data_IF_350212790408
#
_entry.id   IF_350212790408
#
_cell.length_a   1.000
_cell.length_b   1.000
_cell.length_c   1.000
_cell.angle_alpha   90.00
_cell.angle_beta   90.00
_cell.angle_gamma   90.00
#
_symmetry.space_group_name_H-M   'P 1'
#
loop_
_entity.id
_entity.type
_entity.pdbx_description
1 polymer ?
#
# COMPACT_ATOMS: atom_id res chain seq x y z
N UNK A 1 -21.04 1.06 -30.00
CA UNK A 1 -21.13 1.50 -28.63
C UNK A 1 -20.35 2.19 -28.10
N UNK A 2 -20.56 3.18 -27.22
CA UNK A 2 -19.30 4.36 -26.65
C UNK A 2 -20.57 4.53 -24.91
N UNK A 3 -18.95 4.16 -24.22
CA UNK A 3 -19.25 4.54 -22.75
C UNK A 3 -18.69 5.76 -22.35
N UNK A 4 -19.12 6.79 -21.33
CA UNK A 4 -18.50 7.73 -21.00
C UNK A 4 -17.13 7.49 -20.10
N UNK A 5 -17.19 6.34 -19.86
CA UNK A 5 -15.93 6.50 -19.01
C UNK A 5 -15.11 5.40 -19.82
N UNK A 6 -13.54 5.66 -19.84
CA UNK A 6 -12.31 5.20 -20.34
C UNK A 6 -12.03 3.77 -20.03
N UNK A 7 -12.18 3.96 -18.45
CA UNK A 7 -11.78 2.92 -17.37
C UNK A 7 -13.09 1.95 -16.65
N UNK A 8 -13.77 1.22 -17.06
CA UNK A 8 -14.72 0.79 -16.22
C UNK A 8 -14.62 -0.10 -14.49
N UNK A 9 -14.67 0.41 -13.28
CA UNK A 9 -14.52 -0.34 -12.29
C UNK A 9 -15.71 -0.88 -11.28
N UNK A 10 -15.60 -1.70 -10.80
CA UNK A 10 -16.60 -2.11 -9.78
C UNK A 10 -16.92 -0.73 -9.00
N UNK A 11 -18.76 -0.14 -8.70
CA UNK A 11 -18.88 0.40 -7.90
C UNK A 11 -19.23 1.91 -9.10
N UNK A 12 -18.53 1.61 -10.09
CA UNK A 12 -19.52 2.63 -11.38
C UNK A 12 -20.37 2.86 -11.62
N UNK A 13 -21.05 4.14 -11.80
CA UNK A 13 -22.54 4.83 -13.02
C UNK A 13 -21.87 4.97 -13.90
N UNK A 14 -22.23 4.44 -14.89
CA UNK A 14 -21.98 4.33 -16.50
C UNK A 14 -22.96 4.73 -17.46
N UNK A 15 -22.81 5.55 -18.42
CA UNK A 15 -23.30 5.51 -19.26
C UNK A 15 -22.59 5.28 -20.72
N UNK A 16 -23.62 4.22 -21.61
CA UNK A 16 -23.19 3.91 -22.19
C UNK A 16 -24.39 4.18 -24.23
N UNK A 17 -23.72 4.38 -24.98
CA UNK A 17 -24.36 5.09 -26.41
C UNK A 17 -24.71 3.71 -27.11
N UNK A 18 -25.61 3.24 -27.34
CA UNK A 18 -25.87 2.20 -28.24
C UNK A 18 -26.15 2.28 -29.43
N UNK A 19 -25.48 2.19 -30.71
CA UNK A 19 -26.33 2.68 -31.62
C UNK A 19 -26.85 1.64 -32.57
N UNK A 20 -27.60 1.35 -33.26
CA UNK A 20 -28.52 0.38 -34.10
C UNK A 20 -28.53 0.66 -35.33
N UNK A 21 -28.33 0.20 -36.43
CA UNK A 21 -28.12 0.32 -38.01
C UNK A 21 -29.24 -0.60 -38.63
N UNK A 22 -30.70 -0.20 -39.09
CA UNK A 22 -31.01 -1.32 -40.16
C UNK A 22 -30.22 -1.72 -41.40
N UNK A 23 -29.54 -2.62 -41.19
CA UNK A 23 -28.97 -2.79 -42.53
C UNK A 23 -29.08 -2.94 -44.20
N UNK A 24 -30.38 -3.44 -44.07
CA UNK A 24 -31.41 -3.54 -45.55
C UNK A 24 -31.36 -2.22 -46.04
N UNK A 25 -31.02 -2.27 -47.48
CA UNK A 25 -30.71 -0.97 -48.61
C UNK A 25 -31.44 -0.67 -49.28
N UNK A 26 -32.93 -1.59 -48.91
CA UNK A 26 -34.12 -1.25 -49.45
C UNK A 26 -35.13 -1.09 -48.70
N UNK A 27 -35.28 -1.78 -47.63
CA UNK A 27 -36.48 -2.02 -46.53
C UNK A 27 -36.41 -1.66 -44.89
N UNK A 28 -38.07 -0.75 -44.84
CA UNK A 28 -37.99 0.22 -43.63
C UNK A 28 -38.42 -1.36 -42.84
N UNK A 29 -38.28 -1.17 -41.69
CA UNK A 29 -39.00 -1.98 -40.40
C UNK A 29 -39.43 -1.47 -39.78
N UNK A 30 -40.55 -1.80 -39.47
CA UNK A 30 -41.70 -1.12 -38.58
C UNK A 30 -42.00 -1.31 -36.90
N UNK A 31 -43.12 -1.18 -36.60
CA UNK A 31 -43.00 -1.41 -34.95
C UNK A 31 -42.12 -1.83 -34.02
N UNK A 32 -40.76 -1.12 -34.19
CA UNK A 32 -39.26 -1.47 -33.49
C UNK A 32 -39.49 -1.45 -31.71
N UNK A 33 -39.21 -2.54 -31.14
CA UNK A 33 -39.39 -2.28 -29.88
C UNK A 33 -38.06 -2.94 -29.24
N UNK A 34 -36.67 -1.82 -28.85
CA UNK A 34 -35.67 -2.43 -28.42
C UNK A 34 -35.64 -2.35 -27.01
N UNK A 35 -35.37 -3.59 -26.77
CA UNK A 35 -35.09 -3.52 -25.19
C UNK A 35 -33.29 -4.22 -24.51
N UNK A 36 -32.97 -3.35 -23.50
CA UNK A 36 -31.88 -3.44 -22.98
C UNK A 36 -31.41 -3.95 -22.07
N UNK A 37 -30.67 -4.63 -20.83
CA UNK A 37 -30.86 -5.33 -19.76
C UNK A 37 -29.15 -6.24 -19.49
N UNK A 38 -29.50 -6.88 -18.38
CA UNK A 38 -28.03 -7.49 -17.87
C UNK A 38 -28.68 -8.71 -16.92
N UNK A 39 -28.07 -9.96 -17.15
CA UNK A 39 -28.19 -11.05 -16.48
C UNK A 39 -27.43 -10.75 -15.17
N UNK A 40 -26.35 -9.94 -15.44
CA UNK A 40 -25.98 -9.65 -14.03
C UNK A 40 -26.64 -9.16 -12.93
N UNK A 41 -26.49 -9.95 -11.82
CA UNK A 41 -27.14 -9.30 -10.64
C UNK A 41 -26.69 -8.01 -9.96
N UNK A 42 -25.45 -7.99 -10.25
CA UNK A 42 -24.56 -6.83 -9.81
C UNK A 42 -24.15 -5.88 -10.63
N UNK A 43 -25.52 -5.76 -11.86
CA UNK A 43 -26.13 -4.35 -12.92
C UNK A 43 -26.91 -3.83 -12.96
N UNK A 44 -27.04 -3.07 -12.36
CA UNK A 44 -28.46 -2.35 -11.96
C UNK A 44 -28.80 -1.27 -13.23
N UNK A 45 -29.51 -1.30 -14.12
CA UNK A 45 -29.99 -0.74 -14.69
C UNK A 45 -30.66 0.75 -14.87
N UNK A 46 -30.78 1.54 -14.52
CA UNK A 46 -31.07 3.04 -13.65
C UNK A 46 -31.92 3.41 -14.92
N UNK A 47 -32.48 3.41 -15.88
CA UNK A 47 -33.18 4.25 -16.41
C UNK A 47 -34.21 4.53 -16.01
N UNK A 48 -35.71 5.04 -16.15
CA UNK A 48 -36.90 5.16 -16.03
C UNK A 48 -37.63 3.61 -17.09
N UNK A 49 -37.25 3.65 -18.05
CA UNK A 49 -37.34 2.61 -18.93
C UNK A 49 -36.10 1.84 -19.33
N UNK A 50 -36.60 0.50 -19.52
CA UNK A 50 -35.53 -0.41 -20.53
C UNK A 50 -35.81 -0.87 -21.50
N UNK A 51 -37.14 -0.21 -22.21
CA UNK A 51 -37.57 -0.65 -23.59
C UNK A 51 -37.83 1.09 -24.09
N UNK A 52 -37.30 0.95 -25.53
CA UNK A 52 -37.43 2.03 -26.69
C UNK A 52 -38.02 1.72 -27.75
N UNK A 53 -38.92 2.39 -28.02
CA UNK A 53 -39.79 2.03 -29.40
C UNK A 53 -39.97 3.20 -30.02
N UNK A 54 -40.28 2.34 -31.22
CA UNK A 54 -39.55 3.23 -32.61
C UNK A 54 -40.89 2.98 -33.55
N UNK A 55 -41.24 3.93 -34.37
CA UNK A 55 -42.52 3.78 -35.45
C UNK A 55 -41.96 3.23 -36.26
N UNK A 56 -40.55 3.81 -37.27
CA UNK A 56 -40.16 3.10 -38.53
C UNK A 56 -38.68 3.37 -38.17
N UNK A 57 -37.79 2.77 -38.54
CA UNK A 57 -35.97 2.93 -38.98
C UNK A 57 -35.89 2.72 -40.61
N UNK A 58 -35.65 3.75 -41.70
CA UNK A 58 -35.75 3.59 -42.50
C UNK A 58 -34.28 2.71 -43.18
N UNK A 59 -34.37 2.54 -44.48
CA UNK A 59 -32.67 1.76 -45.12
C UNK A 59 -31.59 2.48 -44.07
N UNK A 60 -30.88 1.62 -44.10
CA UNK A 60 -29.32 2.52 -43.55
C UNK A 60 -29.16 3.23 -41.98
N UNK A 61 -30.70 3.10 -41.67
CA UNK A 61 -30.73 4.52 -40.85
C UNK A 61 -30.15 3.75 -39.57
N UNK A 62 -29.89 4.90 -38.68
CA UNK A 62 -29.08 4.60 -37.19
C UNK A 62 -30.25 5.37 -36.17
N UNK A 63 -30.48 4.28 -35.53
CA UNK A 63 -30.74 4.77 -33.74
C UNK A 63 -29.76 4.58 -32.89
N UNK A 64 -30.04 5.51 -31.75
CA UNK A 64 -29.31 5.75 -30.79
C UNK A 64 -29.75 5.67 -28.99
N UNK A 65 -29.55 4.55 -28.56
CA UNK A 65 -30.46 4.73 -27.01
C UNK A 65 -29.18 5.07 -26.53
N UNK A 66 -29.57 5.74 -25.23
CA UNK A 66 -28.70 6.35 -24.20
C UNK A 66 -29.15 4.86 -22.66
N UNK A 67 -28.10 3.86 -22.08
CA UNK A 67 -28.54 3.44 -21.09
C UNK A 67 -27.80 3.83 -19.82
N UNK A 68 -28.07 3.90 -19.28
CA UNK A 68 -27.60 4.60 -17.86
C UNK A 68 -27.51 2.71 -16.69
N UNK A 69 -26.28 2.68 -16.39
CA UNK A 69 -25.99 1.90 -15.47
C UNK A 69 -25.15 1.78 -14.22
N UNK A 70 -25.73 1.32 -12.80
CA UNK A 70 -24.92 0.49 -11.90
C UNK A 70 -24.39 -0.35 -12.01
N UNK A 71 -22.91 -0.58 -11.48
CA UNK A 71 -21.99 -1.42 -11.61
C UNK A 71 -21.86 -1.60 -10.13
N UNK A 72 -22.55 -2.57 -9.40
CA UNK A 72 -22.05 -2.96 -8.16
C UNK A 72 -20.71 -3.41 -7.78
N UNK A 73 -20.20 -3.01 -6.43
CA UNK A 73 -18.78 -3.85 -5.78
C UNK A 73 -18.49 -5.39 -6.38
N UNK A 74 -19.85 -6.31 -5.85
CA UNK A 74 -20.15 -7.53 -6.08
C UNK A 74 -19.90 -7.84 -7.01
N UNK A 75 -19.76 -7.43 -8.19
CA UNK A 75 -19.55 -7.89 -9.60
C UNK A 75 -18.41 -8.34 -10.00
N UNK A 76 -18.07 -9.67 -10.58
CA UNK A 76 -17.20 -10.65 -10.71
C UNK A 76 -16.77 -10.62 -12.33
N UNK A 77 -15.65 -11.29 -12.98
CA UNK A 77 -15.15 -11.49 -14.56
C UNK A 77 -15.14 -10.19 -14.49
N UNK A 78 -13.97 -10.47 -15.50
CA UNK A 78 -13.31 -9.10 -17.11
C UNK A 78 -14.30 -8.49 -17.17
N UNK A 79 -15.52 -8.71 -17.39
CA UNK A 79 -16.48 -8.19 -18.83
C UNK A 79 -17.97 -7.82 -17.96
N UNK A 80 -18.86 -7.01 -17.97
CA UNK A 80 -19.78 -6.81 -17.95
C UNK A 80 -20.79 -6.76 -19.37
N UNK A 81 -22.16 -7.98 -19.50
CA UNK A 81 -22.89 -7.77 -20.59
C UNK A 81 -24.11 -7.23 -19.98
N UNK A 82 -24.14 -6.42 -21.45
CA UNK A 82 -25.97 -5.91 -21.52
C UNK A 82 -26.46 -6.61 -22.81
N UNK A 83 -27.23 -7.59 -22.38
CA UNK A 83 -28.06 -8.07 -23.58
C UNK A 83 -29.13 -6.82 -24.14
N UNK A 84 -29.18 -7.19 -25.32
CA UNK A 84 -30.51 -6.33 -25.65
C UNK A 84 -31.46 -7.65 -26.51
N UNK A 85 -33.07 -7.29 -26.73
CA UNK A 85 -33.40 -7.83 -27.74
C UNK A 85 -34.42 -6.92 -28.84
N UNK A 86 -34.07 -7.47 -30.06
CA UNK A 86 -34.59 -6.11 -30.86
C UNK A 86 -35.78 -6.81 -31.29
N UNK A 87 -37.29 -6.45 -31.22
CA UNK A 87 -38.57 -6.94 -32.08
C UNK A 87 -39.09 -6.04 -32.88
N UNK A 88 -39.22 -6.17 -33.99
CA UNK A 88 -39.88 -5.63 -35.26
C UNK A 88 -40.18 -6.36 -36.19
N UNK A 89 -41.52 -5.76 -36.93
CA UNK A 89 -42.47 -5.95 -37.98
C UNK A 89 -41.17 -5.64 -39.12
N UNK A 90 -40.87 -6.55 -40.46
CA UNK A 90 -40.72 -6.91 -41.45
C UNK A 90 -41.45 -6.00 -42.47
N UNK A 91 -41.16 -6.13 -43.94
CA UNK A 91 -42.22 -5.14 -45.30
C UNK A 91 -43.85 -6.15 -44.90
N UNK A 92 -43.41 -7.40 -44.96
CA UNK A 92 -44.93 -8.69 -45.10
C UNK A 92 -46.05 -8.05 -43.71
N UNK A 93 -45.49 -7.61 -42.68
CA UNK A 93 -45.75 -7.79 -41.39
C UNK A 93 -45.70 -8.78 -40.46
N UNK A 94 -44.58 -9.43 -40.84
CA UNK A 94 -44.68 -10.23 -40.24
C UNK A 94 -43.77 -9.92 -38.81
N UNK A 95 -43.65 -10.28 -38.21
CA UNK A 95 -42.82 -10.08 -36.56
C UNK A 95 -41.43 -10.71 -36.54
N UNK A 96 -40.24 -9.97 -36.51
CA UNK A 96 -38.99 -10.83 -36.31
C UNK A 96 -38.44 -10.45 -34.92
N UNK A 97 -37.42 -11.24 -34.66
CA UNK A 97 -36.74 -10.70 -33.27
C UNK A 97 -35.53 -11.04 -33.39
N UNK A 98 -34.59 -10.55 -33.11
CA UNK A 98 -33.29 -10.47 -33.29
C UNK A 98 -32.19 -9.94 -31.68
N UNK A 99 -31.17 -10.51 -31.24
CA UNK A 99 -31.06 -10.54 -29.65
C UNK A 99 -28.83 -10.85 -30.06
N UNK A 100 -28.80 -9.89 -28.57
CA UNK A 100 -27.46 -9.79 -28.71
C UNK A 100 -26.43 -9.54 -27.36
N UNK A 101 -25.37 -9.54 -27.42
CA UNK A 101 -24.89 -8.96 -26.14
C UNK A 101 -23.81 -7.96 -26.51
N UNK A 102 -23.93 -6.85 -25.36
CA UNK A 102 -22.46 -5.41 -25.53
C UNK A 102 -21.62 -6.03 -24.60
N UNK A 103 -20.61 -6.63 -24.71
CA UNK A 103 -19.86 -6.61 -23.16
C UNK A 103 -18.68 -5.41 -22.87
N UNK A 104 -18.84 -4.81 -21.95
CA UNK A 104 -17.84 -3.95 -21.13
C UNK A 104 -16.87 -4.22 -20.38
N UNK A 105 -15.39 -3.77 -20.76
CA UNK A 105 -14.57 -4.14 -20.31
C UNK A 105 -14.51 -3.78 -18.59
N UNK A 106 -14.47 -4.33 -17.79
CA UNK A 106 -13.94 -4.19 -15.86
C UNK A 106 -12.26 -4.24 -16.02
N UNK A 107 -12.18 -2.82 -14.90
CA UNK A 107 -10.90 -3.16 -14.46
C UNK A 107 -10.82 -2.81 -13.12
N UNK A 108 -9.74 -3.15 -12.44
CA UNK A 108 -9.43 -3.45 -10.93
C UNK A 108 -8.35 -2.82 -10.83
N UNK A 109 -8.63 -1.51 -10.24
CA UNK A 109 -7.00 -0.98 -9.51
C UNK A 109 -7.34 -1.39 -8.36
N UNK A 110 -5.84 -1.26 -8.14
CA UNK A 110 -5.39 -1.51 -6.37
C UNK A 110 -5.38 0.40 -6.27
N UNK A 111 -5.56 0.64 -4.89
CA UNK A 111 -5.65 1.97 -4.19
C UNK A 111 -4.86 1.54 -2.71
N UNK A 112 -3.70 1.71 -2.86
CA UNK A 112 -3.27 1.37 -1.35
C UNK A 112 -3.17 2.65 -0.46
N UNK A 113 -3.31 2.56 0.67
CA UNK A 113 -3.05 3.19 1.83
C UNK A 113 -2.30 2.78 2.87
N UNK A 114 -1.44 3.60 3.15
CA UNK A 114 -0.05 3.24 4.32
C UNK A 114 0.07 4.50 5.30
N UNK A 115 1.16 3.88 6.41
CA UNK A 115 1.31 4.48 7.46
C UNK A 115 2.88 3.55 7.71
N UNK A 116 3.79 4.54 8.71
CA UNK A 116 5.15 4.18 8.97
C UNK A 116 4.98 4.75 10.01
N UNK A 117 5.99 4.15 11.16
CA UNK A 117 6.03 5.00 12.47
C UNK A 117 6.91 6.23 11.95
N UNK A 118 6.43 7.11 12.75
CA UNK A 118 7.36 8.66 12.43
C UNK A 118 8.34 8.38 13.15
N UNK A 119 10.03 8.88 12.28
CA UNK A 119 10.67 8.64 13.33
C UNK A 119 10.97 10.06 14.16
N UNK A 120 11.79 9.92 15.05
CA UNK A 120 11.67 10.85 16.10
C UNK A 120 11.92 12.07 15.58
N UNK A 121 12.27 13.35 15.98
CA UNK A 121 12.29 14.78 15.60
C UNK A 121 13.78 14.94 15.87
N UNK A 122 14.20 14.38 16.35
CA UNK A 122 16.12 14.05 16.65
C UNK A 122 16.55 12.64 16.60
N UNK A 123 17.66 12.44 15.81
CA UNK A 123 18.39 11.16 15.83
C UNK A 123 20.09 11.64 15.57
N UNK A 124 20.60 10.19 16.05
CA UNK A 124 22.05 10.70 15.80
C UNK A 124 22.57 9.66 14.82
N UNK A 125 23.33 10.41 14.80
CA UNK A 125 24.41 9.66 13.20
C UNK A 125 25.29 8.30 14.18
N UNK A 126 24.89 7.08 13.70
CA UNK A 126 25.16 5.92 14.25
C UNK A 126 24.21 5.12 14.53
N UNK A 127 22.82 5.44 14.82
CA UNK A 127 21.99 4.86 15.00
C UNK A 127 21.03 4.14 14.16
N UNK A 128 20.52 2.78 14.53
CA UNK A 128 20.05 2.30 13.69
C UNK A 128 17.84 2.07 14.61
N UNK A 129 17.99 2.34 13.97
CA UNK A 129 16.05 2.63 14.09
C UNK A 129 15.06 2.02 13.60
N UNK A 130 14.68 1.27 14.36
CA UNK A 130 13.54 0.20 14.30
C UNK A 130 12.44 0.88 13.56
N UNK A 131 11.86 0.23 12.05
CA UNK A 131 10.64 0.99 11.84
C UNK A 131 9.68 -0.12 11.53
N UNK A 132 8.45 0.44 11.66
CA UNK A 132 7.10 -0.92 11.49
C UNK A 132 6.06 -0.24 10.65
N UNK A 133 5.27 -0.71 9.89
CA UNK A 133 4.08 0.28 9.01
C UNK A 133 3.32 -0.59 8.68
N UNK A 134 1.93 -0.15 7.88
CA UNK A 134 1.19 -0.65 8.04
C UNK A 134 0.41 -0.68 6.54
N UNK A 135 0.38 -1.60 5.54
CA UNK A 135 -0.15 -1.13 4.03
C UNK A 135 -1.46 -1.84 4.05
N UNK A 136 -2.25 -1.13 3.54
CA UNK A 136 -3.57 -1.44 3.38
C UNK A 136 -4.18 -0.71 1.79
N UNK A 137 -4.46 -2.26 1.05
CA UNK A 137 -5.21 -1.92 -0.18
C UNK A 137 -6.87 -1.91 -0.46
N UNK A 138 -7.46 -0.48 -0.30
CA UNK A 138 -8.66 -0.08 -0.24
C UNK A 138 -9.00 -0.23 -2.07
N UNK A 139 -8.74 -0.79 -2.45
CA UNK A 139 -9.21 -0.76 -3.91
C UNK A 139 -9.72 -1.91 -4.28
N UNK A 140 -10.02 -1.92 -5.46
CA UNK A 140 -10.75 -3.50 -6.06
C UNK A 140 -10.09 -5.15 -6.68
N UNK A 141 -8.83 -4.01 -7.42
CA UNK A 141 -7.51 -4.77 -7.40
C UNK A 141 -6.70 -5.24 -6.47
N UNK A 142 -5.44 -6.44 -6.71
CA UNK A 142 -4.51 -6.80 -6.12
C UNK A 142 -3.55 -6.08 -6.42
N UNK A 143 -2.75 -5.63 -5.52
CA UNK A 143 -1.49 -4.93 -5.74
C UNK A 143 -0.33 -6.06 -5.78
N UNK A 144 0.58 -5.55 -6.61
CA UNK A 144 2.00 -6.72 -6.79
C UNK A 144 3.17 -5.66 -6.51
N UNK A 145 4.52 -6.51 -5.93
CA UNK A 145 5.57 -6.25 -5.70
C UNK A 145 5.66 -4.62 -5.02
N UNK A 146 4.17 -4.64 -4.15
CA UNK A 146 4.48 -3.76 -2.86
C UNK A 146 5.57 -3.18 -1.88
N UNK A 147 6.50 -2.49 -1.89
CA UNK A 147 7.87 -2.36 -1.58
C UNK A 147 7.78 -0.72 -1.20
N UNK A 148 9.10 0.05 -0.39
CA UNK A 148 8.56 0.78 -0.03
C UNK A 148 10.15 1.33 0.37
N UNK A 149 10.81 2.41 0.25
CA UNK A 149 11.75 2.59 -0.04
C UNK A 149 12.24 4.50 0.58
N UNK A 150 13.21 4.36 1.04
CA UNK A 150 13.32 6.54 1.40
C UNK A 150 14.86 7.10 0.63
N UNK A 151 14.16 7.95 0.45
CA UNK A 151 15.05 9.49 0.19
C UNK A 151 14.70 10.74 0.94
N UNK A 152 15.89 10.27 1.80
CA UNK A 152 16.29 11.41 2.36
C UNK A 152 17.91 11.64 3.19
N UNK A 153 18.40 13.03 2.64
CA UNK A 153 19.72 13.03 3.15
C UNK A 153 20.41 12.40 4.39
N UNK A 154 21.11 11.71 4.58
CA UNK A 154 22.15 11.09 5.87
C UNK A 154 21.39 10.12 6.24
N UNK A 155 20.23 9.56 5.67
CA UNK A 155 19.21 8.32 6.15
C UNK A 155 19.17 7.53 4.70
N UNK A 156 19.41 6.05 5.11
CA UNK A 156 18.96 5.00 4.42
C UNK A 156 18.04 3.82 5.40
N UNK A 157 17.77 3.48 4.37
CA UNK A 157 16.58 1.94 5.26
C UNK A 157 18.28 0.95 4.87
N UNK A 158 18.16 0.04 5.58
CA UNK A 158 19.10 -1.08 5.98
C UNK A 158 18.87 -2.09 4.79
N UNK A 159 17.22 -2.51 4.23
CA UNK A 159 16.88 -2.68 3.29
C UNK A 159 15.53 -1.97 2.86
N UNK A 160 15.51 -2.46 1.38
CA UNK A 160 14.34 -2.07 1.29
C UNK A 160 12.82 -3.46 2.12
N UNK A 161 11.92 -2.10 2.49
CA UNK A 161 10.68 -3.19 3.18
C UNK A 161 10.07 -3.43 2.44
N UNK A 162 9.39 -4.94 1.66
CA UNK A 162 8.60 -5.57 0.96
C UNK A 162 7.46 -6.24 1.75
N UNK A 163 6.37 -5.64 1.16
CA UNK A 163 5.06 -6.73 1.57
C UNK A 163 4.71 -7.74 0.40
N UNK A 164 4.88 -7.55 -0.49
CA UNK A 164 5.10 -8.67 -1.55
C UNK A 164 3.98 -8.07 -2.51
N UNK A 165 2.57 -9.07 -2.32
CA UNK A 165 1.39 -8.95 -2.73
C UNK A 165 0.65 -8.24 -1.99
N UNK A 166 -0.70 -7.54 -1.87
CA UNK A 166 -2.18 -7.09 -0.97
C UNK A 166 -2.89 -7.08 -1.65
N UNK A 167 -3.59 -8.32 -1.24
CA UNK A 167 -5.55 -8.10 -1.85
C UNK A 167 -6.10 -7.11 -1.50
N UNK A 168 -7.26 -7.40 -2.62
CA UNK A 168 -8.09 -6.23 -2.10
C UNK A 168 -8.99 -6.43 -0.80
N UNK A 169 -9.15 -5.24 0.20
CA UNK A 169 -9.75 -5.15 1.05
C UNK A 169 -8.26 -5.90 2.70
N UNK A 170 -7.48 -6.15 1.88
CA UNK A 170 -6.36 -7.25 3.00
C UNK A 170 -5.94 -5.59 3.53
N UNK A 171 -4.33 -6.15 4.59
CA UNK A 171 -3.44 -5.30 5.06
C UNK A 171 -2.28 -6.27 5.01
N UNK A 172 -0.95 -5.25 5.28
CA UNK A 172 0.20 -6.21 5.09
C UNK A 172 1.45 -5.59 6.43
N UNK A 173 1.84 -5.85 6.88
CA UNK A 173 2.59 -5.58 7.85
C UNK A 173 3.95 -5.10 7.33
N UNK A 174 4.66 -4.01 7.37
CA UNK A 174 6.14 -3.80 6.94
C UNK A 174 6.74 -3.91 8.14
N UNK A 175 8.31 -4.15 8.05
CA UNK A 175 9.45 -3.92 8.75
C UNK A 175 10.35 -3.58 8.61
N UNK A 176 11.10 -2.68 9.07
CA UNK A 176 12.45 -2.34 8.59
C UNK A 176 13.81 -1.36 9.72
N UNK A 177 14.62 -1.12 9.10
CA UNK A 177 15.03 -0.36 10.23
C UNK A 177 15.96 0.77 8.89
N UNK A 178 16.36 1.87 9.98
CA UNK A 178 16.94 2.85 9.00
C UNK A 178 17.98 3.11 9.58
N UNK A 179 18.73 2.92 8.72
CA UNK A 179 20.59 4.11 9.56
C UNK A 179 20.62 5.17 9.64
N UNK A 180 21.25 6.30 10.09
CA UNK A 180 21.98 7.07 9.94
C UNK A 180 22.95 7.75 9.94
N UNK A 181 23.78 8.03 8.79
CA UNK A 181 24.85 8.08 8.53
C UNK A 181 25.41 9.57 8.54
N UNK A 182 24.81 10.54 8.50
CA UNK A 182 25.08 11.84 8.90
C UNK A 182 24.57 12.36 7.65
N UNK A 183 24.75 14.07 7.33
CA UNK A 183 24.38 14.14 5.84
C UNK A 183 25.75 14.42 4.84
N UNK A 184 25.89 14.33 3.76
CA UNK A 184 26.65 13.99 2.78
C UNK A 184 27.77 15.53 2.62
N UNK A 185 26.33 16.31 3.33
CA UNK A 185 27.14 17.85 2.99
C UNK A 185 28.75 18.37 3.74
N UNK A 186 28.78 19.63 3.64
CA UNK A 186 29.32 20.36 4.48
C UNK A 186 29.06 20.36 5.69
N UNK A 187 28.06 19.73 6.21
CA UNK A 187 26.80 20.39 7.39
C UNK A 187 26.73 18.98 7.71
N UNK A 188 27.76 17.94 7.90
CA UNK A 188 27.33 16.47 8.58
C UNK A 188 25.94 16.26 9.62
N UNK A 189 25.39 17.27 9.89
CA UNK A 189 24.41 17.43 11.17
C UNK A 189 23.42 18.35 10.42
N UNK A 190 22.36 18.64 11.46
CA UNK A 190 21.49 18.97 11.59
C UNK A 190 20.04 18.73 10.71
N UNK A 191 19.32 19.75 10.39
CA UNK A 191 17.66 19.41 9.92
C UNK A 191 17.84 18.90 8.26
N UNK A 192 17.17 17.34 8.35
CA UNK A 192 17.08 17.11 7.03
C UNK A 192 15.70 16.69 6.89
N UNK A 193 15.31 16.69 5.18
CA UNK A 193 14.11 16.04 5.16
C UNK A 193 14.17 15.39 3.61
N UNK A 194 13.07 14.84 3.51
CA UNK A 194 12.80 13.82 2.31
C UNK A 194 11.36 12.97 2.32
N UNK A 195 11.40 11.93 1.44
CA UNK A 195 10.33 10.80 1.36
C UNK A 195 10.59 9.49 2.01
N UNK A 196 9.70 8.79 2.58
CA UNK A 196 9.34 7.05 2.54
C UNK A 196 8.53 7.25 1.15
N UNK A 197 9.15 6.33 0.05
CA UNK A 197 8.12 6.12 -1.26
C UNK A 197 7.81 4.66 -1.49
N UNK A 198 6.82 4.60 -1.49
CA UNK A 198 6.04 3.53 -1.94
C UNK A 198 5.64 2.93 -3.23
N UNK A 199 5.70 1.38 -3.69
CA UNK A 199 5.81 1.82 -5.27
C UNK A 199 4.74 0.16 -5.47
N UNK A 200 4.31 -0.06 -6.22
CA UNK A 200 3.23 -1.11 -6.71
C UNK A 200 3.28 -1.04 -7.75
N UNK A 201 2.44 -2.21 -8.26
CA UNK A 201 2.21 -2.70 -9.90
C UNK A 201 0.93 -3.05 -9.74
N UNK A 202 -0.03 -2.83 -10.72
CA UNK A 202 -1.31 -3.60 -10.81
C UNK A 202 -1.07 -4.68 -11.67
N UNK A 203 -2.26 -5.81 -12.24
CA UNK A 203 -2.01 -6.85 -12.96
C UNK A 203 -1.83 -6.73 -14.27
N UNK A 204 -2.20 -5.54 -14.37
CA UNK A 204 -1.40 -4.90 -16.20
C UNK A 204 0.13 -4.75 -15.89
N UNK A 205 0.55 -4.58 -14.99
CA UNK A 205 1.92 -4.31 -15.12
C UNK A 205 2.47 -2.32 -14.25
N UNK A 206 1.24 -2.15 -14.90
CA UNK A 206 1.23 -0.66 -14.30
C UNK A 206 1.63 -0.37 -13.11
N UNK A 207 3.13 0.65 -12.81
CA UNK A 207 3.06 1.11 -11.86
C UNK A 207 2.39 2.16 -11.44
N UNK A 208 2.59 2.50 -10.18
CA UNK A 208 2.29 3.35 -9.17
C UNK A 208 2.90 3.71 -7.93
N UNK A 209 3.09 4.70 -7.74
CA UNK A 209 3.98 5.31 -6.89
C UNK A 209 3.04 6.36 -5.87
N UNK A 210 3.38 6.78 -4.08
CA UNK A 210 2.89 7.40 -3.46
C UNK A 210 4.21 7.76 -2.38
N UNK A 211 3.89 8.92 -2.01
CA UNK A 211 5.18 9.37 -0.88
C UNK A 211 4.67 10.02 0.69
N UNK A 212 5.52 9.79 1.46
CA UNK A 212 4.81 10.12 3.05
C UNK A 212 6.33 11.16 3.27
N UNK A 213 6.05 12.55 3.49
CA UNK A 213 6.98 13.47 3.99
C UNK A 213 8.00 13.03 5.15
N UNK A 214 9.04 12.92 5.37
CA UNK A 214 10.02 12.83 6.82
C UNK A 214 10.84 14.34 6.62
N UNK A 215 10.80 14.72 8.22
CA UNK A 215 11.54 16.12 8.74
C UNK A 215 11.96 15.36 9.87
N UNK A 216 13.83 15.64 10.09
CA UNK A 216 14.27 14.76 11.10
C UNK A 216 15.62 16.31 11.45
N UNK A 217 16.12 16.28 12.73
CA UNK A 217 17.20 16.86 13.03
C UNK A 217 18.33 15.42 13.40
N UNK A 218 19.31 15.83 12.17
CA UNK A 218 20.55 14.53 12.63
C UNK A 218 21.68 15.57 13.58
N UNK A 219 21.95 14.30 15.00
CA UNK A 219 22.93 14.95 15.69
C UNK A 219 24.36 14.07 15.58
N UNK A 220 25.29 14.94 16.18
CA UNK A 220 26.53 14.21 16.36
C UNK A 220 26.36 12.61 17.34
N UNK A 221 26.45 11.72 17.03
CA UNK A 221 26.96 10.55 18.04
C UNK A 221 26.80 10.95 19.53
N UNK A 222 25.95 10.37 20.12
CA UNK A 222 26.39 10.31 21.63
C UNK A 222 27.52 9.47 22.24
N UNK A 223 28.29 9.91 22.13
CA UNK A 223 29.91 9.37 23.21
C UNK A 223 29.35 9.36 24.58
N UNK A 224 28.87 7.92 24.68
CA UNK A 224 29.07 7.68 26.17
C UNK A 224 30.34 7.04 26.53
N UNK A 225 31.15 8.43 26.89
CA UNK A 225 32.68 7.86 27.52
C UNK A 225 31.76 6.93 28.67
N UNK A 226 32.31 5.64 29.17
CA UNK A 226 32.16 5.43 30.07
C UNK A 226 33.47 5.29 31.02
N UNK A 227 33.39 6.94 32.01
CA UNK A 227 33.82 7.08 32.73
C UNK A 227 33.25 6.10 33.76
N UNK A 228 34.41 4.97 33.80
CA UNK A 228 34.65 4.07 34.45
C UNK A 228 35.18 4.32 35.97
N UNK A 229 34.18 5.04 36.71
CA UNK A 229 33.92 4.85 38.28
C UNK A 229 35.52 3.69 38.63
N UNK A 230 36.64 4.52 38.07
CA UNK A 230 37.79 3.53 39.25
C UNK A 230 37.56 3.14 40.20
N UNK A 231 36.55 1.73 40.54
CA UNK A 231 36.19 1.11 41.64
C UNK A 231 37.44 1.23 43.25
N UNK A 232 37.45 2.73 43.48
CA UNK A 232 38.26 2.63 44.45
C UNK A 232 38.39 1.39 45.53
N UNK A 233 37.42 0.73 45.91
CA UNK A 233 36.97 -0.25 46.58
C UNK A 233 37.98 -1.55 46.34
N UNK A 234 39.07 -2.22 45.48
CA UNK A 234 40.20 -2.57 45.28
C UNK A 234 41.52 -1.96 45.98
N UNK A 235 41.69 -0.91 46.26
CA UNK A 235 42.70 0.03 46.82
C UNK A 235 42.31 -0.23 48.40
N UNK A 236 41.85 -0.29 48.91
CA UNK A 236 41.15 -0.60 50.27
C UNK A 236 41.14 -1.65 50.73
N UNK A 237 40.73 -2.41 50.27
CA UNK A 237 41.11 -4.31 50.16
C UNK A 237 42.27 -4.49 49.95
N UNK A 238 43.27 -4.27 49.41
CA UNK A 238 44.77 -4.59 49.40
C UNK A 238 45.56 -3.98 50.97
N UNK A 239 44.96 -2.39 51.05
CA UNK A 239 45.61 -1.65 52.32
C UNK A 239 44.96 -2.50 53.64
N UNK A 240 43.81 -3.01 53.45
CA UNK A 240 43.63 -4.13 54.58
C UNK A 240 44.17 -4.99 54.90
N UNK A 241 44.28 -6.03 53.70
CA UNK A 241 45.46 -7.14 53.53
C UNK A 241 46.82 -7.06 54.74
N UNK A 242 47.27 -5.94 54.20
CA UNK A 242 48.64 -5.24 54.44
C UNK A 242 48.45 -5.01 55.93
N UNK A 243 47.75 -4.50 56.68
CA UNK A 243 47.41 -3.95 58.08
C UNK A 243 47.21 -5.51 58.80
N UNK A 244 46.69 -6.94 58.21
CA UNK A 244 46.12 -7.84 59.14
C UNK A 244 47.31 -8.40 59.12
N UNK A 245 48.51 -8.80 57.66
CA UNK A 245 49.57 -9.29 57.86
C UNK A 245 50.40 -8.80 58.70
N UNK A 246 51.01 -7.77 58.53
CA UNK A 246 51.72 -6.33 59.76
C UNK A 246 51.40 -6.93 61.19
N UNK A 247 50.07 -7.28 61.84
CA UNK A 247 50.00 -7.84 63.12
C UNK A 247 49.97 -8.59 63.67
N UNK A 248 50.23 -9.68 62.41
CA UNK A 248 50.37 -11.28 62.83
C UNK A 248 51.44 -11.29 63.16
N UNK A 249 52.37 -10.51 61.85
CA UNK A 249 54.10 -10.74 62.19
C UNK A 249 54.19 -10.02 63.74
N UNK A 250 53.56 -9.34 63.97
CA UNK A 250 54.14 -8.80 65.58
C UNK A 250 53.81 -9.71 66.35
N UNK A 251 52.75 -10.13 66.20
CA UNK A 251 52.20 -11.19 67.43
C UNK A 251 53.21 -12.46 67.41
N UNK A 252 53.46 -13.09 66.32
CA UNK A 252 54.47 -13.64 66.59
C UNK A 252 56.07 -13.33 66.95
N UNK A 253 56.61 -12.30 66.71
CA UNK A 253 57.44 -11.80 66.91
C UNK A 253 57.51 -11.83 68.57
N UNK A 254 56.44 -11.15 69.04
CA UNK A 254 56.30 -10.90 70.93
C UNK A 254 55.85 -11.99 71.22
N UNK A 255 55.72 -13.16 71.02
CA UNK A 255 55.29 -14.54 71.12
C UNK A 255 56.80 -15.46 71.20
N UNK A 256 57.32 -14.80 70.57
CA UNK A 256 58.90 -15.94 70.09
C UNK A 256 60.01 -14.92 70.91
N UNK A 257 59.77 -14.00 71.26
CA UNK A 257 60.52 -12.87 72.12
C UNK A 257 60.32 -13.50 73.74
N UNK A 258 59.21 -13.65 74.12
CA UNK A 258 58.13 -14.37 75.39
C UNK A 258 58.81 -15.22 75.82
N UNK A 259 58.79 -16.23 74.38
CA UNK A 259 59.65 -17.67 74.57
C UNK A 259 60.59 -17.62 74.99
N UNK A 260 61.08 -16.83 74.16
CA UNK A 260 62.96 -17.39 74.35
C UNK A 260 63.40 -16.01 75.96
N UNK A 261 62.58 -15.35 76.24
CA UNK A 261 63.38 -14.56 77.90
C UNK A 261 62.90 -15.79 78.34
N UNK A 262 61.71 -16.76 78.69
CA UNK A 262 61.48 -18.09 79.76
C UNK A 262 62.35 -19.21 79.98
N UNK A 263 63.09 -19.41 78.91
CA UNK A 263 64.31 -20.42 78.66
C UNK A 263 65.62 -19.68 78.98
N UNK A 264 66.01 -18.35 79.60
CA UNK A 264 66.74 -17.93 80.04
C UNK A 264 66.54 -17.60 82.05
#
# INVERSE_FOLDING_TARGET
TKCNKKTVEPGDKIKLELTFQNKSKKETIRNVALRVGSNNENVAIRNKTNTWYFENIAPQEKITVKVSAQINLGVEGEFVDFNYTEQYDDKEGEQKEEAGTIAVTLTRLPKIQWEITALNDVVYAGDRIALSGNIMNVGQGKAYNVNVTMEVPGLHLEKTMFAGEVEKGTSAEIDGAVLVDGKPDKEKYGNTEGNFIITYTDETGKEYQDTLGVITEIQPPVIVTDTGTEDNSKRSMQWWMICFVSVECILVAAVYYFVKRRKR
#
